data_IF_474568899765
#
_entry.id   IF_474568899765
#
_cell.length_a   1.000
_cell.length_b   1.000
_cell.length_c   1.000
_cell.angle_alpha   90.00
_cell.angle_beta   90.00
_cell.angle_gamma   90.00
#
_symmetry.space_group_name_H-M   'P 1'
#
loop_
_entity.id
_entity.type
_entity.pdbx_description
1 polymer ?
#
# COMPACT_ATOMS: atom_id res chain seq x y z
N UNK A 1 -29.33 1.07 46.69
CA UNK A 1 -29.74 -0.60 45.55
C UNK A 1 -30.97 -0.52 44.66
N UNK A 2 -31.23 -0.54 43.73
CA UNK A 2 -30.36 -1.11 42.62
C UNK A 2 -30.46 -0.28 41.56
N UNK A 3 -29.49 -0.07 40.41
CA UNK A 3 -29.04 -0.94 39.90
C UNK A 3 -29.69 -0.87 38.13
N UNK A 4 -29.17 -0.21 37.18
CA UNK A 4 -29.88 0.10 36.24
C UNK A 4 -28.44 -0.26 35.21
N UNK A 5 -28.69 -1.32 34.27
CA UNK A 5 -26.95 -1.35 33.84
C UNK A 5 -27.88 -1.24 32.27
N UNK A 6 -27.27 0.23 31.63
CA UNK A 6 -27.13 -0.15 30.19
C UNK A 6 -26.48 -0.25 29.69
N UNK A 7 -27.00 -1.69 28.76
CA UNK A 7 -26.46 -2.61 27.86
C UNK A 7 -25.76 -2.01 26.60
N UNK A 8 -24.47 -1.03 26.37
CA UNK A 8 -24.30 -0.48 25.34
C UNK A 8 -24.28 -1.81 24.56
N UNK A 9 -24.64 -1.04 23.01
CA UNK A 9 -24.51 -2.20 22.00
C UNK A 9 -22.88 -2.00 21.69
N UNK A 10 -22.63 -3.44 21.04
CA UNK A 10 -20.90 -3.43 20.95
C UNK A 10 -20.72 -3.15 19.81
N UNK A 11 -19.61 -2.31 19.16
CA UNK A 11 -19.47 -1.68 17.72
C UNK A 11 -19.79 -2.85 16.58
N UNK A 12 -19.51 -4.14 16.70
CA UNK A 12 -19.91 -4.62 15.66
C UNK A 12 -21.16 -4.93 15.23
N UNK A 13 -22.44 -4.51 15.82
CA UNK A 13 -23.65 -4.23 15.08
C UNK A 13 -23.85 -3.02 14.24
N UNK A 14 -23.29 -2.36 14.75
CA UNK A 14 -23.14 -0.77 13.85
C UNK A 14 -22.42 -1.19 12.04
N UNK A 15 -21.10 -1.85 11.96
CA UNK A 15 -20.36 -2.00 11.14
C UNK A 15 -21.47 -3.13 9.99
N UNK A 16 -21.85 -4.26 10.11
CA UNK A 16 -23.05 -4.99 9.44
C UNK A 16 -24.33 -4.18 8.72
N UNK A 17 -25.14 -3.47 9.80
CA UNK A 17 -25.87 -2.50 8.89
C UNK A 17 -25.71 -1.58 7.67
N UNK A 18 -24.30 -1.31 8.08
CA UNK A 18 -23.98 -0.20 6.89
C UNK A 18 -23.80 -0.54 5.43
N UNK A 19 -23.58 -1.99 5.43
CA UNK A 19 -23.60 -3.25 4.39
C UNK A 19 -25.13 -3.53 3.81
N UNK A 20 -26.33 -3.03 4.35
CA UNK A 20 -26.93 -4.14 4.13
C UNK A 20 -27.98 -2.31 3.44
N UNK A 21 -27.83 -1.20 3.10
CA UNK A 21 -28.38 -0.24 2.55
C UNK A 21 -27.95 0.24 0.94
N UNK A 22 -26.94 -0.76 0.06
CA UNK A 22 -26.56 0.05 -0.93
C UNK A 22 -27.28 -0.75 -1.78
N UNK A 23 -27.38 -2.38 -1.81
CA UNK A 23 -28.07 -3.12 -3.01
C UNK A 23 -29.22 -3.30 -3.08
N UNK A 24 -29.89 -2.33 -4.27
CA UNK A 24 -30.85 -2.67 -4.28
C UNK A 24 -31.26 -1.96 -5.49
N UNK A 25 -30.66 -2.68 -6.67
CA UNK A 25 -30.89 -2.44 -8.24
C UNK A 25 -30.93 -4.01 -9.24
N UNK A 26 -32.32 -4.15 -9.32
CA UNK A 26 -32.46 -4.94 -9.87
C UNK A 26 -32.05 -4.53 -11.66
N UNK A 27 -31.63 -5.97 -12.47
CA UNK A 27 -31.77 -6.02 -14.01
C UNK A 27 -31.41 -6.78 -14.59
N UNK A 28 -32.38 -7.22 -15.17
CA UNK A 28 -32.99 -8.37 -15.90
C UNK A 28 -32.12 -9.12 -17.23
N UNK A 29 -32.22 -10.36 -17.12
CA UNK A 29 -32.01 -10.91 -18.40
C UNK A 29 -31.09 -10.91 -19.57
N UNK A 30 -29.92 -11.50 -19.75
CA UNK A 30 -29.02 -11.86 -20.73
C UNK A 30 -29.41 -13.93 -21.07
N UNK A 31 -30.02 -13.99 -22.22
CA UNK A 31 -30.04 -14.66 -22.81
C UNK A 31 -29.04 -15.18 -23.94
N UNK A 32 -27.89 -15.82 -24.19
CA UNK A 32 -27.43 -15.78 -25.14
C UNK A 32 -26.45 -16.89 -25.00
N UNK A 33 -27.17 -17.99 -25.87
CA UNK A 33 -26.16 -19.53 -25.82
C UNK A 33 -24.56 -19.78 -26.32
N UNK A 34 -23.57 -19.34 -25.40
CA UNK A 34 -22.09 -19.66 -25.87
C UNK A 34 -22.01 -21.05 -24.61
N UNK A 35 -21.50 -21.62 -25.13
CA UNK A 35 -21.07 -23.04 -24.66
C UNK A 35 -20.18 -22.41 -23.50
N UNK A 36 -20.33 -22.18 -22.39
CA UNK A 36 -19.74 -21.48 -20.79
C UNK A 36 -19.11 -23.15 -20.46
N UNK A 37 -17.73 -23.44 -20.94
CA UNK A 37 -17.51 -24.67 -20.17
C UNK A 37 -17.72 -23.87 -18.51
N UNK A 38 -18.30 -24.31 -17.67
CA UNK A 38 -18.31 -23.72 -16.17
C UNK A 38 -16.74 -23.91 -16.05
N UNK A 39 -16.66 -22.30 -15.29
CA UNK A 39 -15.53 -22.06 -14.32
C UNK A 39 -14.96 -23.15 -13.44
N UNK A 40 -13.93 -23.58 -13.27
CA UNK A 40 -14.13 -24.64 -12.03
C UNK A 40 -14.46 -23.92 -10.76
N UNK A 41 -14.60 -25.00 -10.04
CA UNK A 41 -15.75 -25.03 -8.64
C UNK A 41 -14.76 -24.32 -7.98
N UNK A 42 -15.04 -22.88 -6.96
CA UNK A 42 -13.63 -22.24 -6.26
C UNK A 42 -13.86 -22.88 -4.98
N UNK A 43 -15.10 -23.64 -4.52
CA UNK A 43 -14.84 -24.09 -3.13
C UNK A 43 -14.00 -25.69 -2.83
N UNK A 44 -13.06 -26.40 -3.74
CA UNK A 44 -12.78 -27.37 -3.86
C UNK A 44 -11.16 -26.95 -4.64
N UNK A 45 -10.55 -26.25 -3.87
CA UNK A 45 -8.82 -25.84 -4.23
C UNK A 45 -8.30 -26.72 -5.23
N UNK A 46 -8.03 -27.66 -4.47
CA UNK A 46 -7.47 -29.10 -4.85
C UNK A 46 -7.86 -29.03 -6.65
N UNK A 47 -8.81 -29.49 -6.28
CA UNK A 47 -9.88 -30.05 -7.70
C UNK A 47 -9.98 -28.88 -8.77
N UNK A 48 -9.98 -27.49 -8.40
CA UNK A 48 -9.96 -26.51 -9.23
C UNK A 48 -8.55 -25.98 -10.02
N UNK A 49 -7.42 -26.49 -9.08
CA UNK A 49 -6.17 -26.58 -9.47
C UNK A 49 -5.82 -27.68 -10.92
N UNK A 50 -6.99 -28.18 -11.27
CA UNK A 50 -6.61 -29.53 -12.56
C UNK A 50 -6.89 -29.16 -13.53
N UNK A 51 -7.60 -27.58 -13.54
CA UNK A 51 -7.59 -27.12 -14.68
C UNK A 51 -6.04 -26.26 -14.80
N UNK A 52 -5.87 -26.25 -16.09
CA UNK A 52 -4.39 -25.73 -16.38
C UNK A 52 -4.35 -24.06 -16.50
N UNK A 53 -5.69 -23.40 -16.47
CA UNK A 53 -6.12 -21.83 -16.22
C UNK A 53 -5.75 -21.10 -15.25
N UNK A 54 -6.34 -21.94 -14.33
CA UNK A 54 -6.33 -22.20 -12.98
C UNK A 54 -4.84 -22.10 -12.56
N UNK A 55 -4.03 -23.39 -12.66
CA UNK A 55 -2.64 -23.91 -12.41
C UNK A 55 -1.63 -22.66 -13.00
N UNK A 56 -2.20 -22.12 -13.61
CA UNK A 56 -0.84 -20.58 -14.68
C UNK A 56 -1.49 -19.74 -13.45
N UNK A 57 -2.67 -19.44 -13.30
CA UNK A 57 -3.03 -18.03 -12.87
C UNK A 57 -2.47 -18.30 -11.39
N UNK A 58 -2.94 -19.35 -10.83
CA UNK A 58 -2.18 -19.97 -9.23
C UNK A 58 -0.45 -19.46 -8.83
N UNK A 59 0.43 -20.09 -10.10
CA UNK A 59 1.85 -20.24 -10.59
C UNK A 59 2.22 -18.77 -10.69
N UNK A 60 1.82 -17.76 -11.34
CA UNK A 60 1.93 -16.60 -11.53
C UNK A 60 2.09 -15.56 -10.21
N UNK A 61 0.87 -15.80 -9.51
CA UNK A 61 0.75 -15.47 -8.10
C UNK A 61 2.05 -15.75 -7.29
N UNK A 62 2.40 -17.09 -7.24
CA UNK A 62 3.52 -17.12 -6.33
C UNK A 62 4.96 -16.82 -6.86
N UNK A 63 4.56 -16.52 -8.29
CA UNK A 63 6.62 -16.08 -8.92
C UNK A 63 6.47 -14.78 -9.19
N UNK A 64 5.09 -14.29 -9.06
CA UNK A 64 5.48 -12.67 -9.67
C UNK A 64 4.58 -11.56 -8.80
N UNK A 65 3.50 -12.15 -7.90
CA UNK A 65 2.65 -11.34 -7.55
C UNK A 65 3.05 -11.61 -6.19
N UNK A 66 3.13 -12.66 -5.29
CA UNK A 66 3.20 -12.69 -4.11
C UNK A 66 4.27 -11.42 -3.61
N UNK A 67 5.44 -11.55 -4.55
CA UNK A 67 6.83 -10.67 -3.43
C UNK A 67 6.39 -9.21 -3.10
N UNK A 68 4.92 -8.56 -4.19
CA UNK A 68 4.65 -7.53 -4.34
C UNK A 68 4.25 -7.07 -1.99
N UNK A 69 3.88 -8.45 -1.45
CA UNK A 69 3.83 -7.98 -0.36
C UNK A 69 4.91 -8.45 0.77
N UNK A 70 5.92 -9.13 0.44
CA UNK A 70 7.26 -9.62 1.06
C UNK A 70 8.10 -8.83 1.40
N UNK A 71 8.30 -7.49 1.55
CA UNK A 71 9.00 -6.56 1.19
C UNK A 71 9.39 -5.98 3.00
N UNK A 72 8.24 -6.88 3.69
CA UNK A 72 8.78 -6.14 5.15
C UNK A 72 8.46 -7.44 6.28
N UNK A 73 8.81 -8.72 5.62
CA UNK A 73 8.55 -9.86 5.80
C UNK A 73 9.29 -10.71 5.13
N UNK A 74 10.56 -11.20 6.08
CA UNK A 74 11.82 -11.95 5.74
C UNK A 74 11.30 -13.43 5.79
N UNK A 75 10.23 -13.89 6.39
CA UNK A 75 9.05 -15.16 6.21
C UNK A 75 8.74 -15.27 4.92
N UNK A 76 8.33 -14.33 4.20
CA UNK A 76 7.23 -14.83 3.02
C UNK A 76 6.29 -15.12 3.45
N UNK A 77 5.55 -14.18 3.91
CA UNK A 77 3.93 -15.35 4.18
C UNK A 77 3.44 -15.40 2.92
N UNK A 78 3.49 -13.99 2.06
CA UNK A 78 2.45 -14.25 1.19
C UNK A 78 2.82 -14.60 0.09
N UNK A 79 4.67 -15.24 -0.16
CA UNK A 79 4.78 -16.10 -1.16
C UNK A 79 4.84 -17.15 -0.53
N UNK A 80 4.80 -17.68 0.56
CA UNK A 80 5.46 -19.31 0.79
C UNK A 80 3.41 -19.49 2.01
N UNK A 81 3.62 -18.84 2.70
CA UNK A 81 1.90 -19.21 3.67
C UNK A 81 1.09 -19.39 2.86
N UNK A 82 0.46 -18.25 2.11
CA UNK A 82 -0.84 -17.92 1.47
C UNK A 82 -0.56 -18.80 0.16
N UNK A 83 0.35 -19.40 -0.42
CA UNK A 83 -0.11 -20.57 -1.42
C UNK A 83 -0.31 -21.55 -0.68
N UNK A 84 0.24 -22.03 0.38
CA UNK A 84 -0.02 -23.25 0.96
C UNK A 84 -1.08 -23.60 1.54
N UNK A 85 -1.85 -22.63 2.28
CA UNK A 85 -3.24 -22.56 2.53
C UNK A 85 -4.34 -22.37 1.61
N UNK A 86 -4.13 -22.23 0.39
CA UNK A 86 -5.01 -21.66 -0.84
C UNK A 86 -4.97 -22.97 -0.94
N UNK A 87 -3.89 -24.19 -1.03
CA UNK A 87 -4.61 -25.34 -1.64
C UNK A 87 -5.34 -26.12 -0.93
N UNK A 88 -5.65 -25.61 0.20
CA UNK A 88 -6.93 -26.33 1.14
C UNK A 88 -8.10 -25.30 1.10
N UNK A 89 -7.32 -24.11 1.61
CA UNK A 89 -8.81 -23.34 1.89
C UNK A 89 -9.42 -21.90 1.05
N UNK A 90 -10.54 -22.66 0.41
CA UNK A 90 -11.18 -22.00 -0.32
C UNK A 90 -11.13 -20.38 -0.27
N UNK A 91 -10.97 -19.66 0.81
CA UNK A 91 -11.29 -18.25 0.66
C UNK A 91 -10.18 -17.55 0.22
N UNK A 92 -8.56 -17.90 0.88
CA UNK A 92 -7.45 -17.52 0.24
C UNK A 92 -7.27 -17.93 -1.49
N UNK A 93 -7.88 -18.74 -1.56
CA UNK A 93 -7.87 -19.78 -3.15
C UNK A 93 -8.40 -18.89 -3.81
N UNK A 94 -9.60 -18.80 -3.56
CA UNK A 94 -10.44 -17.31 -4.32
C UNK A 94 -9.65 -15.65 -4.74
N UNK A 95 -9.09 -15.37 -3.44
CA UNK A 95 -8.30 -13.83 -3.53
C UNK A 95 -7.18 -14.07 -4.43
N UNK A 96 -6.23 -15.09 -4.50
CA UNK A 96 -5.40 -15.92 -5.04
C UNK A 96 -5.67 -15.46 -6.78
N UNK A 97 -6.78 -16.45 -7.10
CA UNK A 97 -6.75 -16.70 -8.28
C UNK A 97 -7.66 -15.44 -8.83
N UNK A 98 -8.01 -14.46 -7.81
CA UNK A 98 -9.14 -13.44 -8.56
C UNK A 98 -8.03 -12.34 -9.14
N UNK A 99 -7.45 -12.22 -8.03
CA UNK A 99 -5.94 -10.98 -8.21
C UNK A 99 -4.93 -11.25 -9.30
N UNK A 100 -5.01 -12.90 -9.63
CA UNK A 100 -3.60 -13.17 -10.50
C UNK A 100 -4.48 -13.29 -12.10
N UNK A 101 -5.84 -13.24 -12.16
CA UNK A 101 -6.67 -12.85 -13.31
C UNK A 101 -6.52 -11.40 -13.21
N UNK A 102 -7.07 -10.33 -12.29
CA UNK A 102 -6.86 -9.32 -12.47
C UNK A 102 -6.10 -8.87 -13.43
N UNK A 103 -4.45 -9.08 -12.58
CA UNK A 103 -3.40 -8.53 -13.03
C UNK A 103 -3.08 -9.14 -14.58
N UNK A 104 -3.16 -10.03 -14.30
CA UNK A 104 -3.42 -10.96 -16.37
C UNK A 104 -4.06 -9.74 -17.29
N UNK A 105 -5.72 -9.44 -16.66
CA UNK A 105 -6.52 -8.92 -17.24
C UNK A 105 -6.13 -7.42 -17.89
N UNK A 106 -5.22 -6.77 -17.15
CA UNK A 106 -4.45 -5.43 -17.25
C UNK A 106 -3.57 -5.30 -18.12
N UNK A 107 -2.25 -6.54 -17.95
CA UNK A 107 -0.96 -6.80 -18.31
C UNK A 107 -1.24 -7.05 -19.49
N UNK A 108 -1.96 -8.43 -20.16
CA UNK A 108 -1.46 -9.34 -21.17
C UNK A 108 -2.59 -9.46 -21.86
N UNK A 109 -3.49 -9.86 -21.13
CA UNK A 109 -5.02 -10.40 -21.91
C UNK A 109 -6.54 -10.23 -21.43
N UNK A 110 -7.21 -9.47 -21.47
CA UNK A 110 -8.78 -8.67 -21.23
C UNK A 110 -9.72 -9.90 -20.96
N UNK A 111 -9.44 -10.91 -21.63
CA UNK A 111 -9.92 -11.87 -21.67
C UNK A 111 -10.42 -12.76 -20.10
N UNK A 112 -9.67 -12.70 -19.50
CA UNK A 112 -9.03 -13.21 -18.11
C UNK A 112 -10.11 -12.41 -17.00
N UNK A 113 -11.00 -10.77 -17.47
CA UNK A 113 -12.05 -10.51 -16.47
C UNK A 113 -13.06 -11.17 -15.61
N UNK A 114 -13.40 -12.45 -16.73
CA UNK A 114 -14.77 -13.25 -16.29
C UNK A 114 -14.07 -14.57 -15.35
N UNK A 115 -12.79 -14.36 -15.14
CA UNK A 115 -12.34 -15.50 -14.33
C UNK A 115 -12.05 -14.96 -12.78
N UNK A 116 -11.28 -13.31 -13.19
CA UNK A 116 -10.97 -12.56 -11.83
C UNK A 116 -12.28 -12.13 -11.50
N UNK A 117 -13.82 -11.52 -11.85
CA UNK A 117 -14.61 -11.55 -11.19
C UNK A 117 -15.70 -12.36 -10.70
N UNK A 118 -15.81 -13.48 -11.29
CA UNK A 118 -16.21 -14.95 -10.65
C UNK A 118 -15.36 -15.10 -9.09
N UNK A 119 -14.19 -15.48 -9.39
CA UNK A 119 -13.69 -15.80 -8.22
C UNK A 119 -13.52 -14.54 -7.27
N UNK A 120 -13.27 -13.04 -7.53
CA UNK A 120 -13.50 -12.07 -6.35
C UNK A 120 -14.70 -12.55 -6.07
N UNK A 121 -15.85 -12.27 -6.52
CA UNK A 121 -17.47 -12.59 -6.05
C UNK A 121 -17.36 -13.82 -4.90
N UNK A 122 -16.53 -14.61 -5.23
CA UNK A 122 -16.89 -16.16 -4.17
C UNK A 122 -15.98 -15.82 -2.85
N UNK A 123 -15.22 -14.91 -3.22
CA UNK A 123 -14.01 -14.38 -2.16
C UNK A 123 -14.55 -13.50 -1.51
N UNK A 124 -15.87 -12.69 -1.84
CA UNK A 124 -16.27 -11.68 -1.05
C UNK A 124 -17.56 -12.43 -0.31
N UNK A 125 -18.20 -13.34 -0.69
CA UNK A 125 -19.30 -14.20 -0.30
C UNK A 125 -18.68 -14.76 0.43
N UNK A 126 -17.62 -15.48 0.79
CA UNK A 126 -16.81 -16.09 2.26
C UNK A 126 -16.64 -15.52 3.33
N UNK A 127 -15.99 -14.12 2.98
CA UNK A 127 -15.58 -13.04 3.69
C UNK A 127 -17.22 -12.28 4.64
N UNK A 128 -17.76 -12.19 4.03
CA UNK A 128 -19.37 -12.09 4.89
C UNK A 128 -19.46 -12.87 5.56
N UNK A 129 -19.61 -14.49 5.60
CA UNK A 129 -19.71 -15.00 6.24
C UNK A 129 -19.36 -15.76 7.64
N UNK A 130 -17.91 -14.94 7.58
CA UNK A 130 -16.99 -14.82 8.81
C UNK A 130 -17.65 -13.85 10.21
N UNK A 131 -17.47 -14.24 11.25
CA UNK A 131 -18.32 -13.81 12.77
C UNK A 131 -16.94 -13.59 13.44
N UNK A 132 -17.12 -12.67 14.74
CA UNK A 132 -16.33 -12.27 15.22
C UNK A 132 -15.60 -13.75 15.97
N UNK A 133 -13.94 -14.13 16.43
CA UNK A 133 -13.36 -14.90 17.08
C UNK A 133 -13.48 -16.54 15.94
N UNK A 134 -13.68 -16.03 14.15
CA UNK A 134 -13.19 -16.88 13.63
C UNK A 134 -11.51 -17.72 13.67
N UNK A 135 -11.71 -18.63 13.22
CA UNK A 135 -10.22 -18.96 13.42
C UNK A 135 -9.48 -18.53 12.02
N UNK A 136 -10.21 -18.72 10.85
CA UNK A 136 -9.77 -17.42 9.66
C UNK A 136 -9.51 -15.80 10.37
N UNK A 137 -9.90 -15.42 11.10
CA UNK A 137 -9.64 -14.38 11.39
C UNK A 137 -8.28 -13.83 12.23
N UNK A 138 -8.61 -15.16 13.55
CA UNK A 138 -7.16 -15.18 14.25
C UNK A 138 -6.23 -15.77 13.64
N UNK A 139 -6.11 -16.23 12.51
CA UNK A 139 -4.73 -16.84 12.12
C UNK A 139 -4.15 -15.43 11.19
N UNK A 140 -5.01 -14.86 10.45
CA UNK A 140 -4.86 -13.59 9.56
C UNK A 140 -5.39 -14.13 8.29
N UNK A 141 -5.73 -15.47 7.87
CA UNK A 141 -6.03 -15.78 6.73
C UNK A 141 -7.18 -14.85 5.61
N UNK A 142 -8.30 -14.11 6.65
CA UNK A 142 -9.30 -13.07 6.34
C UNK A 142 -8.57 -11.99 5.99
N UNK A 143 -7.20 -10.94 6.58
CA UNK A 143 -6.54 -10.22 6.34
C UNK A 143 -5.54 -10.57 5.00
N UNK A 144 -5.25 -11.65 5.28
CA UNK A 144 -4.46 -11.91 3.80
C UNK A 144 -5.14 -12.06 2.61
N UNK A 145 -6.09 -12.39 2.73
CA UNK A 145 -7.19 -12.28 1.76
C UNK A 145 -7.99 -11.15 1.18
N UNK A 146 -8.38 -9.76 2.31
CA UNK A 146 -8.51 -8.93 2.43
C UNK A 146 -7.28 -7.84 1.40
N UNK A 147 -6.30 -8.08 2.08
CA UNK A 147 -4.92 -7.25 0.97
C UNK A 147 -5.20 -7.90 -0.26
N UNK A 148 -5.13 -9.01 -0.98
CA UNK A 148 -5.20 -9.75 -2.07
C UNK A 148 -6.29 -8.49 -2.47
N UNK A 149 -7.67 -8.85 -2.19
CA UNK A 149 -8.99 -8.46 -2.76
C UNK A 149 -9.08 -6.82 -3.37
N UNK A 150 -8.12 -6.11 -1.74
CA UNK A 150 -7.52 -4.75 -2.52
C UNK A 150 -6.92 -4.09 -3.54
N UNK A 151 -5.71 -5.21 -3.55
CA UNK A 151 -4.66 -5.21 -4.49
C UNK A 151 -5.92 -5.59 -5.78
N UNK A 152 -6.64 -6.32 -5.99
CA UNK A 152 -7.60 -6.62 -7.69
C UNK A 152 -8.48 -5.43 -7.75
N UNK A 153 -9.05 -4.62 -6.55
CA UNK A 153 -9.68 -3.16 -6.56
C UNK A 153 -8.88 -2.82 -7.14
N UNK A 154 -8.00 -2.16 -6.91
CA UNK A 154 -6.85 -1.42 -7.43
C UNK A 154 -6.37 -1.63 -8.95
N UNK A 155 -6.27 -2.77 -9.02
CA UNK A 155 -6.21 -3.17 -10.27
C UNK A 155 -6.95 -2.99 -11.30
N UNK A 156 -7.96 -3.12 -10.86
CA UNK A 156 -9.49 -2.92 -12.06
C UNK A 156 -9.90 -1.24 -12.16
N UNK A 157 -9.95 -0.54 -11.48
CA UNK A 157 -9.54 0.81 -11.66
C UNK A 157 -11.31 1.59 -12.19
N UNK A 158 -12.20 0.47 -12.31
CA UNK A 158 -13.50 0.61 -12.56
C UNK A 158 -14.27 0.82 -11.45
N UNK A 159 -13.81 -0.14 -10.21
CA UNK A 159 -14.86 0.19 -8.77
C UNK A 159 -13.49 1.39 -8.19
N UNK A 160 -14.16 2.22 -7.41
CA UNK A 160 -13.51 3.03 -6.67
C UNK A 160 -12.61 1.54 -5.23
N UNK A 161 -11.47 1.94 -5.05
CA UNK A 161 -10.68 1.21 -4.26
C UNK A 161 -11.17 0.58 -2.67
N UNK A 162 -12.16 1.67 -2.41
CA UNK A 162 -12.48 2.28 -1.11
C UNK A 162 -13.93 1.76 -1.21
N UNK A 163 -14.77 1.04 -1.81
CA UNK A 163 -16.20 0.82 -2.08
C UNK A 163 -16.62 -0.22 -0.77
N UNK A 164 -15.73 -1.26 -1.44
CA UNK A 164 -15.98 -2.50 -0.67
C UNK A 164 -15.32 -3.15 1.05
N UNK A 165 -14.25 -2.29 0.98
CA UNK A 165 -13.09 -2.71 2.13
C UNK A 165 -13.57 -1.48 3.48
N UNK A 166 -14.13 -0.89 3.64
CA UNK A 166 -14.68 -0.13 4.38
C UNK A 166 -14.99 -0.97 5.85
N UNK A 167 -14.86 -2.23 6.00
CA UNK A 167 -15.35 -3.23 7.01
C UNK A 167 -14.19 -4.26 7.44
N UNK A 168 -12.34 -3.94 6.85
CA UNK A 168 -11.60 -4.06 6.81
C UNK A 168 -11.06 -4.06 8.67
N UNK A 169 -11.91 -3.18 9.13
CA UNK A 169 -11.53 -2.57 10.25
C UNK A 169 -11.88 -2.90 11.70
N UNK A 170 -12.89 -3.78 11.90
CA UNK A 170 -13.69 -4.27 12.96
C UNK A 170 -12.80 -5.85 13.62
N UNK A 171 -11.12 -5.58 13.71
CA UNK A 171 -10.76 -6.80 14.21
C UNK A 171 -10.03 -6.42 15.49
N UNK A 172 -10.76 -6.34 16.35
CA UNK A 172 -10.24 -6.18 17.74
C UNK A 172 -8.71 -6.51 18.15
N UNK A 173 -8.52 -7.33 17.23
CA UNK A 173 -6.52 -8.56 17.51
C UNK A 173 -5.58 -7.47 16.71
N UNK A 174 -5.84 -6.24 16.39
CA UNK A 174 -5.01 -5.78 16.40
C UNK A 174 -4.70 -4.75 17.45
N UNK A 175 -4.92 -4.90 18.37
CA UNK A 175 -3.94 -3.86 19.28
C UNK A 175 -3.46 -4.76 20.51
N UNK A 176 -3.41 -6.68 20.01
CA UNK A 176 -2.19 -7.73 20.60
C UNK A 176 -1.37 -7.15 19.72
N UNK A 177 -1.22 -6.98 18.30
CA UNK A 177 -0.28 -6.71 17.50
C UNK A 177 0.78 -5.36 17.65
N UNK A 178 -0.22 -4.82 18.17
CA UNK A 178 0.74 -2.95 18.56
C UNK A 178 1.33 -3.43 19.87
N UNK A 179 0.56 -3.65 20.98
CA UNK A 179 1.13 -3.87 22.16
C UNK A 179 2.60 -4.38 22.34
N UNK A 180 3.29 -5.05 21.38
CA UNK A 180 4.79 -5.53 21.44
C UNK A 180 4.85 -6.84 21.55
N UNK A 181 3.81 -7.88 21.35
CA UNK A 181 3.46 -9.02 21.44
C UNK A 181 3.02 -9.66 20.20
N UNK A 182 3.35 -8.98 19.34
CA UNK A 182 3.12 -9.39 17.66
C UNK A 182 4.09 -10.75 17.37
N UNK A 183 3.70 -11.68 17.21
CA UNK A 183 4.21 -13.02 17.06
C UNK A 183 4.54 -12.63 15.15
N UNK A 184 5.25 -13.51 14.97
CA UNK A 184 5.76 -14.09 13.55
C UNK A 184 4.69 -15.00 12.89
N UNK A 185 4.14 -14.00 12.00
CA UNK A 185 3.35 -14.98 10.62
C UNK A 185 2.40 -14.02 10.11
N UNK A 186 1.59 -15.04 9.60
CA UNK A 186 0.74 -14.10 8.08
C UNK A 186 -0.54 -13.09 8.89
N UNK A 187 -0.87 -12.94 10.07
CA UNK A 187 -1.40 -12.32 10.63
C UNK A 187 -0.56 -10.59 10.63
N UNK A 188 1.08 -10.79 11.29
CA UNK A 188 1.77 -9.96 11.11
C UNK A 188 2.09 -9.07 10.06
N UNK A 189 1.70 -10.05 8.83
CA UNK A 189 2.49 -9.76 7.50
C UNK A 189 1.14 -9.06 7.06
N UNK A 190 0.25 -9.56 6.66
CA UNK A 190 -1.00 -8.75 6.54
C UNK A 190 -1.33 -7.56 6.79
N UNK A 191 -1.13 -7.04 8.88
CA UNK A 191 -1.40 -5.79 8.92
C UNK A 191 -0.11 -4.83 8.56
N UNK A 192 1.19 -5.30 8.30
CA UNK A 192 2.06 -4.81 7.92
C UNK A 192 1.58 -4.15 6.16
N UNK A 193 1.27 -4.90 5.83
CA UNK A 193 0.74 -4.64 4.12
C UNK A 193 -0.31 -3.90 4.02
N UNK A 194 -1.47 -4.18 4.61
CA UNK A 194 -2.82 -3.01 5.24
C UNK A 194 -2.50 -1.75 5.21
N UNK A 195 -1.51 -1.33 6.62
CA UNK A 195 -0.95 0.00 7.05
C UNK A 195 -0.21 0.92 5.96
N UNK A 196 0.45 0.24 4.91
CA UNK A 196 1.28 0.50 3.44
C UNK A 196 0.11 0.85 2.41
N UNK A 197 -1.13 0.08 2.31
CA UNK A 197 -2.15 0.28 1.35
C UNK A 197 -2.58 1.30 1.97
N UNK A 198 -3.40 1.69 3.41
CA UNK A 198 -4.05 2.82 4.12
C UNK A 198 -3.06 4.29 4.10
N UNK A 199 -1.58 3.94 3.58
CA UNK A 199 -0.84 5.13 3.79
C UNK A 199 -0.75 6.13 2.07
N UNK A 200 -0.50 4.75 1.30
CA UNK A 200 -0.50 4.98 0.33
C UNK A 200 -1.92 5.80 -0.56
N UNK A 201 -3.23 5.07 0.30
CA UNK A 201 -4.48 5.94 -0.12
C UNK A 201 -4.19 7.60 0.53
N UNK A 202 -3.96 7.42 1.57
CA UNK A 202 -4.11 8.67 2.17
C UNK A 202 -2.97 9.37 1.61
N UNK A 203 -2.09 9.01 0.69
CA UNK A 203 -1.26 9.84 0.49
C UNK A 203 -1.89 10.70 -0.85
N UNK A 204 -2.55 9.88 -2.02
CA UNK A 204 -3.38 10.01 -3.05
C UNK A 204 -4.46 11.13 -2.62
N UNK A 205 -5.37 11.14 -1.79
CA UNK A 205 -6.70 11.78 -1.32
C UNK A 205 -6.14 12.87 0.07
N UNK A 206 -5.08 12.73 0.34
CA UNK A 206 -4.27 13.85 1.51
C UNK A 206 -5.39 13.97 2.62
N UNK A 207 -5.86 12.64 2.82
CA UNK A 207 -6.46 12.47 4.33
C UNK A 207 -5.94 11.39 5.33
N UNK A 208 -6.64 11.87 6.60
CA UNK A 208 -5.87 10.88 7.54
C UNK A 208 -5.71 9.29 7.25
N UNK A 209 -5.30 8.19 7.61
CA UNK A 209 -5.12 7.34 7.34
C UNK A 209 -6.36 6.79 8.46
N UNK A 210 -7.28 5.83 7.48
CA UNK A 210 -8.46 4.81 8.36
C UNK A 210 -8.10 4.33 9.59
N UNK A 211 -6.93 4.22 10.26
CA UNK A 211 -5.67 3.54 10.75
C UNK A 211 -5.67 4.51 12.09
N UNK A 212 -6.37 4.22 12.78
CA UNK A 212 -5.98 4.78 14.35
C UNK A 212 -4.60 4.41 15.29
N UNK A 213 -3.50 5.44 15.26
CA UNK A 213 -2.46 5.08 15.61
C UNK A 213 -1.84 5.78 16.74
N UNK A 214 -2.64 6.15 16.77
CA UNK A 214 -2.36 6.97 18.56
C UNK A 214 -2.08 6.65 19.72
N UNK A 215 -2.52 5.23 20.34
CA UNK A 215 -2.41 4.50 20.75
C UNK A 215 -0.89 3.62 20.83
N UNK A 216 -0.51 3.38 19.59
CA UNK A 216 0.59 2.26 19.20
C UNK A 216 1.78 2.83 19.41
N UNK A 217 2.74 1.57 20.24
CA UNK A 217 4.02 2.67 20.74
C UNK A 217 5.05 2.20 19.32
N UNK A 218 5.72 2.85 19.14
CA UNK A 218 6.84 2.93 18.48
C UNK A 218 7.56 2.07 18.48
N UNK A 219 7.83 1.04 17.54
CA UNK A 219 8.91 0.08 17.93
C UNK A 219 10.37 0.89 17.16
N UNK A 220 11.19 0.75 18.33
CA UNK A 220 12.38 1.54 18.40
C UNK A 220 13.75 0.32 18.44
N UNK A 221 13.74 -0.77 18.74
CA UNK A 221 14.59 -2.00 19.06
C UNK A 221 14.51 -2.58 17.56
N UNK A 222 15.50 -2.48 16.89
CA UNK A 222 15.05 -3.55 15.41
C UNK A 222 16.57 -4.25 15.36
N UNK A 223 16.08 -5.62 15.13
CA UNK A 223 16.57 -6.74 14.82
C UNK A 223 16.56 -7.28 13.31
N UNK A 224 16.33 -6.63 12.33
CA UNK A 224 16.13 -7.26 10.94
C UNK A 224 16.14 -5.60 10.16
N UNK A 225 16.34 -5.53 8.88
CA UNK A 225 15.71 -4.75 8.41
C UNK A 225 14.08 -4.40 7.99
N UNK A 226 14.02 -5.28 7.63
CA UNK A 226 12.03 -5.28 7.94
C UNK A 226 11.23 -4.66 9.37
N UNK A 227 12.04 -4.62 10.33
CA UNK A 227 11.81 -4.01 11.47
C UNK A 227 11.92 -2.50 11.37
N UNK A 228 13.21 -2.06 10.76
CA UNK A 228 13.10 -0.51 10.61
C UNK A 228 12.05 -0.10 9.10
N UNK A 229 11.82 -0.92 8.55
CA UNK A 229 10.92 -0.58 7.50
C UNK A 229 9.50 -0.79 7.94
N UNK A 230 9.21 -1.20 9.16
CA UNK A 230 8.04 -1.41 9.55
C UNK A 230 7.91 -0.10 10.48
N UNK A 231 8.74 0.24 11.61
CA UNK A 231 8.87 1.09 12.12
C UNK A 231 9.22 2.48 11.36
N UNK A 232 9.43 2.82 10.55
CA UNK A 232 9.50 4.63 8.88
C UNK A 232 7.95 4.13 8.64
N UNK A 233 7.28 3.15 8.58
CA UNK A 233 5.79 3.20 8.24
C UNK A 233 5.18 3.26 9.65
N UNK A 234 5.15 3.25 10.68
CA UNK A 234 4.17 3.77 11.78
C UNK A 234 4.49 4.77 11.59
N UNK A 235 6.14 5.41 11.57
CA UNK A 235 5.92 7.18 11.72
C UNK A 235 5.44 7.81 11.05
N UNK A 236 5.42 7.39 9.64
CA UNK A 236 4.96 8.11 8.45
C UNK A 236 3.39 8.31 8.69
N UNK A 237 2.72 6.85 9.27
CA UNK A 237 1.13 6.96 9.50
C UNK A 237 0.98 8.03 10.29
N UNK A 238 1.60 8.25 11.93
CA UNK A 238 1.33 8.75 12.87
C UNK A 238 1.65 10.44 12.10
N UNK A 239 2.51 10.81 11.42
CA UNK A 239 2.66 11.96 10.36
C UNK A 239 1.45 12.48 9.17
N UNK A 240 1.22 11.30 8.88
CA UNK A 240 -0.07 10.87 8.07
C UNK A 240 -1.08 12.06 9.07
N UNK A 241 -1.28 11.56 9.87
CA UNK A 241 -2.49 11.67 10.38
C UNK A 241 -2.85 13.02 11.34
N UNK A 242 -1.73 13.36 11.99
CA UNK A 242 -1.04 14.45 12.32
C UNK A 242 -1.39 15.33 11.69
N UNK A 243 -0.93 15.35 10.13
CA UNK A 243 -1.18 16.39 9.31
C UNK A 243 -2.06 17.08 8.32
N UNK A 244 -2.82 15.79 8.14
CA UNK A 244 -4.42 15.51 7.42
C UNK A 244 -5.59 15.21 8.12
N UNK A 245 -4.85 15.26 9.47
CA UNK A 245 -6.04 15.38 11.07
C UNK A 245 -7.16 16.76 10.98
N UNK A 246 -8.27 16.73 11.57
CA UNK A 246 -8.75 17.61 11.55
C UNK A 246 -8.85 18.76 12.73
N UNK A 247 -7.62 18.47 13.70
CA UNK A 247 -7.38 19.21 15.00
C UNK A 247 -6.18 20.08 14.21
N UNK A 248 -6.35 21.67 13.68
CA UNK A 248 -5.12 22.07 13.48
C UNK A 248 -4.66 22.91 14.79
N UNK A 249 -5.16 22.65 15.84
CA UNK A 249 -4.33 22.86 17.68
C UNK A 249 -3.57 22.02 18.01
N UNK A 250 -3.18 20.72 16.68
CA UNK A 250 -2.63 19.53 17.77
C UNK A 250 -1.02 18.87 16.89
N UNK A 251 -0.64 20.12 15.75
CA UNK A 251 0.38 19.32 15.09
C UNK A 251 1.29 20.15 15.80
N UNK A 252 2.10 18.95 16.60
CA UNK A 252 3.32 19.29 17.53
C UNK A 252 4.54 18.74 16.35
N UNK A 253 4.29 19.27 15.07
CA UNK A 253 5.44 19.20 14.27
C UNK A 253 6.90 18.77 14.81
N UNK A 254 7.24 19.60 15.22
CA UNK A 254 8.73 19.56 16.38
C UNK A 254 9.16 18.21 17.15
N UNK A 255 7.65 17.54 17.72
CA UNK A 255 7.81 16.14 18.64
C UNK A 255 8.27 15.26 17.73
N UNK A 256 7.52 15.22 15.90
CA UNK A 256 7.17 14.16 15.40
C UNK A 256 9.21 14.42 14.23
N UNK A 257 9.25 15.60 14.54
CA UNK A 257 11.16 15.91 13.65
C UNK A 257 11.55 15.23 14.55
N UNK A 258 11.65 15.29 15.77
CA UNK A 258 12.33 14.89 16.91
C UNK A 258 12.70 13.39 16.83
N UNK A 259 11.42 13.10 16.57
CA UNK A 259 11.10 11.38 16.09
C UNK A 259 11.48 10.82 15.51
N UNK A 260 11.10 11.79 13.81
CA UNK A 260 11.98 11.15 12.63
C UNK A 260 13.55 11.30 12.67
N UNK A 261 13.92 12.38 13.39
CA UNK A 261 15.48 12.10 13.32
C UNK A 261 16.36 11.41 14.59
N UNK A 262 15.54 11.07 15.21
CA UNK A 262 16.31 9.83 16.80
C UNK A 262 16.33 8.45 15.62
N UNK A 263 14.85 8.46 15.01
CA UNK A 263 14.66 7.25 14.78
C UNK A 263 15.90 6.84 13.44
N UNK A 264 15.97 7.95 12.69
CA UNK A 264 16.73 8.07 11.45
C UNK A 264 18.76 7.51 11.71
N UNK A 265 18.75 8.57 13.29
CA UNK A 265 20.41 7.96 13.78
C UNK A 265 20.04 7.07 14.20
N UNK A 266 19.28 5.53 14.55
CA UNK A 266 19.22 4.46 14.67
C UNK A 266 19.59 3.60 13.41
N UNK A 267 19.49 4.21 12.08
CA UNK A 267 19.45 3.49 10.96
C UNK A 267 20.94 2.85 10.68
N UNK A 268 21.60 1.92 10.42
CA UNK A 268 22.50 1.18 10.02
C UNK A 268 23.05 2.05 9.07
N UNK A 269 24.37 2.20 8.96
CA UNK A 269 25.23 2.37 7.57
C UNK A 269 24.99 2.08 6.28
N UNK A 270 24.37 0.60 6.46
CA UNK A 270 24.50 -0.15 4.95
C UNK A 270 23.27 -0.24 4.47
N UNK A 271 22.31 0.16 5.27
CA UNK A 271 21.54 0.43 4.44
C UNK A 271 21.27 1.99 3.58
N UNK A 272 21.93 2.64 3.62
CA UNK A 272 22.24 3.51 2.89
C UNK A 272 22.69 3.26 1.35
N UNK A 273 22.28 3.89 0.74
CA UNK A 273 22.48 3.78 -0.98
C UNK A 273 24.05 3.35 -1.05
N UNK A 274 24.55 2.44 -1.83
CA UNK A 274 26.04 2.16 -2.39
C UNK A 274 26.00 2.70 -3.01
N UNK A 275 25.15 3.20 -4.09
CA UNK A 275 25.88 3.83 -5.32
C UNK A 275 24.81 5.02 -5.03
N UNK A 276 25.30 6.31 -5.86
CA UNK A 276 24.44 7.07 -6.41
C UNK A 276 24.94 7.96 -7.65
N UNK A 277 23.74 8.41 -8.88
CA UNK A 277 24.58 9.63 -9.85
C UNK A 277 23.22 10.19 -9.37
N UNK A 278 23.95 11.82 -10.21
CA UNK A 278 23.20 12.72 -9.87
C UNK A 278 22.43 12.77 -11.15
N UNK A 279 21.33 12.88 -10.97
CA UNK A 279 20.27 13.03 -12.37
C UNK A 279 20.23 14.88 -13.10
N UNK A 280 21.39 15.40 -12.59
CA UNK A 280 21.42 17.08 -13.41
C UNK A 280 22.92 17.33 -13.77
N UNK A 281 23.49 15.83 -13.95
CA UNK A 281 24.94 15.72 -14.58
C UNK A 281 25.02 16.13 -16.47
N UNK A 282 24.86 16.57 -16.92
CA UNK A 282 24.50 17.25 -18.37
C UNK A 282 23.51 17.20 -19.31
N UNK A 283 23.60 17.39 -20.47
CA UNK A 283 22.20 18.09 -20.91
C UNK A 283 21.23 17.25 -21.07
N UNK A 284 20.43 16.21 -20.24
CA UNK A 284 19.59 15.18 -20.31
C UNK A 284 19.05 15.43 -18.88
N UNK A 285 17.70 15.97 -18.51
CA UNK A 285 17.50 15.78 -17.15
C UNK A 285 16.69 14.56 -17.19
N UNK A 286 17.51 14.17 -16.22
CA UNK A 286 17.11 12.69 -15.62
C UNK A 286 16.69 12.85 -13.99
N UNK A 287 16.19 11.38 -13.56
CA UNK A 287 15.82 11.11 -12.21
C UNK A 287 17.61 10.91 -11.87
N UNK A 288 17.98 10.96 -10.35
CA UNK A 288 19.09 10.65 -9.44
C UNK A 288 19.03 9.06 -9.66
N UNK A 289 19.95 8.47 -10.08
CA UNK A 289 20.14 6.91 -9.81
C UNK A 289 20.53 6.19 -8.47
N UNK A 290 20.00 5.28 -7.94
CA UNK A 290 20.32 5.28 -6.54
C UNK A 290 20.01 4.18 -5.94
N UNK A 291 21.07 3.30 -5.96
CA UNK A 291 21.41 1.97 -5.46
C UNK A 291 21.52 1.73 -4.04
N UNK A 292 20.63 0.07 -3.58
CA UNK A 292 20.53 -0.03 -2.42
C UNK A 292 20.92 -1.66 -2.31
N UNK A 293 21.63 -2.39 -1.50
CA UNK A 293 21.69 -3.71 -1.13
C UNK A 293 20.57 -4.69 -1.09
N UNK A 294 19.52 -4.09 -0.28
CA UNK A 294 18.07 -4.76 -0.77
C UNK A 294 17.00 -3.70 -0.97
N UNK A 295 15.85 -4.12 -1.39
CA UNK A 295 14.40 -3.76 -1.59
C UNK A 295 14.07 -3.24 -0.83
N UNK A 296 13.62 -3.35 0.37
CA UNK A 296 13.48 -2.90 2.17
C UNK A 296 14.28 -1.47 1.97
N UNK A 297 15.94 -1.34 1.86
CA UNK A 297 16.56 -0.02 2.00
C UNK A 297 15.85 1.17 1.02
N UNK A 298 15.36 0.28 0.26
CA UNK A 298 15.09 1.73 -0.92
C UNK A 298 13.50 1.89 -0.28
N UNK A 299 12.78 1.19 0.24
CA UNK A 299 10.99 1.48 0.66
C UNK A 299 11.40 1.88 2.07
N UNK A 300 12.47 1.91 2.87
CA UNK A 300 12.58 2.96 3.87
C UNK A 300 13.03 4.30 3.66
N UNK A 301 13.57 4.15 2.66
CA UNK A 301 14.19 5.60 2.50
C UNK A 301 12.93 6.53 1.72
N UNK A 302 11.95 5.74 0.78
CA UNK A 302 10.81 6.54 0.26
C UNK A 302 10.00 6.60 1.05
N UNK A 303 9.51 5.97 2.33
CA UNK A 303 9.08 6.57 3.86
C UNK A 303 9.35 7.56 4.67
N UNK A 304 10.80 7.77 4.65
CA UNK A 304 11.54 8.69 5.03
C UNK A 304 11.47 9.94 4.32
N UNK A 305 11.91 10.24 3.27
CA UNK A 305 11.81 10.85 2.17
C UNK A 305 10.07 11.63 2.13
N UNK A 306 9.19 10.92 1.99
CA UNK A 306 7.90 11.43 2.00
C UNK A 306 7.22 12.07 3.91
N UNK A 307 7.79 11.72 4.75
CA UNK A 307 7.69 11.61 5.94
C UNK A 307 8.29 13.89 5.75
N UNK A 308 9.46 13.55 5.22
CA UNK A 308 10.48 15.02 5.56
C UNK A 308 9.58 15.75 4.31
N UNK A 309 8.22 15.45 2.92
CA UNK A 309 8.02 16.19 2.36
C UNK A 309 6.88 16.86 3.27
N UNK A 310 6.36 16.00 4.04
CA UNK A 310 4.72 16.01 4.78
C UNK A 310 5.18 17.05 5.86
N UNK A 311 6.53 17.03 6.43
CA UNK A 311 6.87 17.88 7.45
C UNK A 311 7.31 19.53 6.68
N UNK A 312 7.87 18.91 5.68
CA UNK A 312 8.20 20.65 5.29
C UNK A 312 7.47 21.40 4.44
N UNK A 313 6.36 20.74 4.16
CA UNK A 313 4.51 21.51 3.94
C UNK A 313 4.20 21.98 4.75
N UNK A 314 4.68 21.56 5.95
CA UNK A 314 3.54 21.94 7.14
C UNK A 314 4.35 22.87 8.21
N UNK A 315 5.21 22.73 7.98
CA UNK A 315 6.31 23.87 9.12
C UNK A 315 6.86 24.98 8.00
N UNK A 316 6.94 26.08 8.92
CA UNK A 316 7.33 27.40 8.84
C UNK A 316 8.88 27.56 8.32
N UNK A 317 9.16 28.42 7.29
CA UNK A 317 10.68 28.34 6.66
C UNK A 317 11.99 28.65 8.09
N UNK A 318 11.65 29.12 9.01
CA UNK A 318 12.63 29.19 10.14
C UNK A 318 12.71 27.57 10.84
N UNK A 319 11.93 26.81 11.17
CA UNK A 319 11.60 25.52 11.60
C UNK A 319 12.45 24.31 10.46
N UNK A 320 12.73 25.02 10.00
CA UNK A 320 13.74 24.04 8.74
C UNK A 320 15.35 23.97 8.91
N UNK A 321 16.26 24.61 10.33
CA UNK A 321 17.23 24.72 10.49
C UNK A 321 18.02 23.38 10.71
N UNK A 322 17.47 22.14 10.82
CA UNK A 322 17.76 20.76 11.41
C UNK A 322 17.24 19.94 9.85
N UNK A 323 16.80 20.30 8.72
CA UNK A 323 17.40 19.62 7.36
C UNK A 323 18.86 18.99 7.52
N UNK A 324 20.04 19.70 8.12
CA UNK A 324 20.92 19.31 7.63
C UNK A 324 21.60 17.87 7.58
N UNK A 325 20.19 16.68 7.55
CA UNK A 325 20.64 15.66 7.38
C UNK A 325 20.23 14.81 6.37
N UNK A 326 20.26 15.15 5.25
CA UNK A 326 19.99 14.32 4.13
C UNK A 326 21.70 13.91 3.68
N UNK A 327 21.99 12.88 4.62
CA UNK A 327 23.53 12.46 4.36
C UNK A 327 24.30 12.49 3.34
N UNK A 328 23.75 12.55 1.85
CA UNK A 328 24.40 12.58 0.70
C UNK A 328 23.59 13.21 -0.48
N UNK A 329 22.68 14.23 -0.20
CA UNK A 329 21.49 14.90 -1.19
C UNK A 329 22.16 16.16 -0.45
N UNK A 330 22.84 16.80 -1.73
CA UNK A 330 23.08 18.15 -1.98
C UNK A 330 21.93 18.76 -2.08
N UNK A 331 21.14 19.51 -1.24
CA UNK A 331 19.91 20.35 -1.58
C UNK A 331 20.40 21.85 -1.74
N UNK A 332 20.64 22.02 -3.13
CA UNK A 332 20.84 23.62 -3.55
C UNK A 332 19.85 24.28 -3.40
N UNK A 333 19.63 24.99 -2.39
CA UNK A 333 19.17 26.84 -2.26
C UNK A 333 18.12 27.03 -1.19
N UNK A 334 18.02 27.95 -0.50
CA UNK A 334 17.47 27.84 1.01
C UNK A 334 15.80 27.85 0.94
N UNK A 335 15.65 27.74 -0.73
CA UNK A 335 13.80 27.69 -0.28
C UNK A 335 12.87 26.51 -0.14
N UNK A 336 11.93 26.42 0.19
CA UNK A 336 11.52 25.22 0.63
C UNK A 336 10.77 24.52 -0.65
N UNK A 337 10.72 25.37 -1.58
CA UNK A 337 10.36 24.45 -3.11
C UNK A 337 11.39 23.55 -3.55
N UNK A 338 12.67 24.47 -3.34
CA UNK A 338 13.96 23.39 -4.13
C UNK A 338 13.83 22.53 -3.28
N UNK A 339 13.84 22.40 -1.88
CA UNK A 339 13.64 20.82 -0.84
C UNK A 339 12.78 20.07 -1.18
N UNK A 340 11.72 20.56 -2.03
CA UNK A 340 10.30 20.02 -1.63
C UNK A 340 10.68 18.92 -3.22
N UNK A 341 11.22 19.63 -4.45
CA UNK A 341 11.57 19.07 -5.70
C UNK A 341 12.71 18.07 -5.61
N UNK A 342 13.52 18.56 -4.74
CA UNK A 342 14.82 17.62 -4.56
C UNK A 342 14.27 16.48 -3.88
N UNK A 343 13.58 16.69 -2.87
CA UNK A 343 13.08 15.28 -1.87
C UNK A 343 11.69 14.55 -2.93
N UNK A 344 11.29 14.97 -4.17
CA UNK A 344 10.61 14.69 -4.96
C UNK A 344 11.48 13.36 -6.53
N UNK A 345 12.28 14.27 -6.72
CA UNK A 345 13.10 13.76 -7.89
C UNK A 345 13.65 12.30 -7.11
N UNK A 346 14.42 12.59 -6.11
CA UNK A 346 15.15 11.60 -5.02
C UNK A 346 13.51 10.23 -5.03
N UNK A 347 12.95 10.28 -4.63
CA UNK A 347 11.60 9.68 -4.38
C UNK A 347 11.41 8.86 -5.67
N UNK A 348 11.22 9.44 -6.68
CA UNK A 348 11.32 9.00 -8.05
C UNK A 348 12.40 8.43 -8.80
N UNK A 349 13.29 9.05 -8.30
CA UNK A 349 14.77 7.97 -8.65
C UNK A 349 15.21 6.78 -8.35
N UNK A 350 14.78 6.91 -6.95
CA UNK A 350 14.63 5.05 -6.24
C UNK A 350 13.41 4.59 -6.77
N UNK A 351 12.40 4.86 -6.97
CA UNK A 351 11.37 3.73 -7.47
C UNK A 351 12.04 3.62 -9.32
N UNK A 352 12.28 4.11 -10.10
CA UNK A 352 12.71 3.63 -11.14
C UNK A 352 13.97 3.03 -11.41
N UNK A 353 14.74 3.30 -10.47
CA UNK A 353 16.22 2.86 -10.39
C UNK A 353 15.82 1.48 -10.28
N UNK A 354 15.29 1.17 -8.93
CA UNK A 354 15.27 -0.21 -8.78
C UNK A 354 14.23 -0.99 -9.62
N UNK A 355 13.28 -0.98 -9.97
CA UNK A 355 12.43 -1.20 -10.66
C UNK A 355 12.12 -2.53 -10.32
N UNK A 356 11.84 -2.92 -8.62
CA UNK A 356 11.86 -4.34 -8.47
C UNK A 356 10.02 -4.09 -8.09
N UNK A 357 9.34 -4.81 -8.36
CA UNK A 357 7.53 -4.50 -8.04
C UNK A 357 7.52 -4.45 -6.94
N UNK A 358 7.76 -4.89 -5.97
CA UNK A 358 8.06 -4.55 -4.34
C UNK A 358 8.05 -3.42 -3.75
N UNK A 359 9.15 -2.87 -4.84
CA UNK A 359 9.73 -1.19 -4.38
C UNK A 359 8.57 -0.39 -5.17
N UNK A 360 8.28 -0.89 -6.17
CA UNK A 360 7.08 0.30 -6.69
C UNK A 360 5.93 0.01 -6.65
N UNK A 361 4.92 -0.75 -6.18
CA UNK A 361 3.66 -1.18 -5.38
C UNK A 361 3.80 0.25 -4.28
N UNK A 362 4.80 -0.16 -3.72
CA UNK A 362 4.89 0.66 -2.25
C UNK A 362 5.72 2.54 -2.65
N UNK A 363 5.72 2.75 -3.41
CA UNK A 363 6.13 3.82 -4.41
C UNK A 363 5.19 5.12 -4.64
N UNK A 364 3.92 4.29 -5.65
CA UNK A 364 2.77 4.90 -6.04
C UNK A 364 1.91 6.05 -5.15
N UNK A 365 1.95 5.66 -3.82
CA UNK A 365 1.60 6.73 -2.91
C UNK A 365 2.74 7.65 -2.64
N UNK A 366 3.98 7.40 -2.60
CA UNK A 366 4.90 8.62 -2.31
C UNK A 366 5.42 9.49 -3.81
N UNK A 367 5.04 8.77 -4.78
CA UNK A 367 4.98 9.30 -6.09
C UNK A 367 3.67 10.02 -6.13
N UNK A 368 2.96 9.82 -5.52
CA UNK A 368 1.29 10.63 -5.74
C UNK A 368 1.64 12.20 -4.76
N UNK A 369 1.87 11.80 -3.79
CA UNK A 369 1.98 12.87 -3.36
C UNK A 369 3.29 13.70 -3.56
N UNK A 370 4.26 13.43 -3.78
CA UNK A 370 5.29 13.87 -3.59
C UNK A 370 5.86 14.88 -4.96
N UNK A 371 5.40 13.99 -6.15
CA UNK A 371 6.00 14.08 -7.75
C UNK A 371 5.84 15.74 -7.69
N UNK A 372 4.77 15.89 -7.42
CA UNK A 372 3.82 17.71 -7.52
C UNK A 372 4.47 18.54 -7.56
N UNK A 373 5.68 18.61 -6.62
CA UNK A 373 6.40 19.60 -6.36
C UNK A 373 7.74 19.59 -7.89
N UNK A 374 7.14 18.80 -8.53
CA UNK A 374 8.85 18.85 -9.92
C UNK A 374 8.11 19.72 -10.69
N UNK A 375 9.45 20.86 -10.98
CA UNK A 375 8.78 22.07 -11.56
C UNK A 375 9.17 21.94 -12.88
N UNK A 376 10.49 21.06 -13.20
CA UNK A 376 11.15 21.20 -14.88
C UNK A 376 9.95 20.43 -15.73
N UNK A 377 9.76 20.75 -17.03
CA UNK A 377 9.03 20.09 -17.87
C UNK A 377 9.56 18.91 -18.26
N UNK A 378 10.85 18.95 -18.50
CA UNK A 378 10.91 17.48 -19.13
C UNK A 378 11.43 16.28 -17.88
N UNK A 379 11.02 16.70 -16.73
CA UNK A 379 11.03 15.76 -15.63
C UNK A 379 9.80 15.19 -15.76
N UNK A 380 8.59 16.26 -16.10
CA UNK A 380 7.46 15.91 -15.54
C UNK A 380 7.24 14.66 -16.48
N UNK A 381 7.49 15.05 -17.87
CA UNK A 381 7.24 14.14 -19.18
C UNK A 381 8.69 12.59 -18.44
N UNK A 382 8.89 12.87 -18.30
CA UNK A 382 9.81 11.83 -17.81
C UNK A 382 8.87 10.96 -16.78
N UNK A 383 9.01 11.24 -16.06
CA UNK A 383 7.68 10.70 -14.76
C UNK A 383 6.86 10.03 -15.71
N UNK A 384 5.91 10.67 -16.42
CA UNK A 384 4.89 10.48 -17.53
C UNK A 384 5.30 8.80 -17.79
N UNK A 385 6.57 8.76 -18.33
CA UNK A 385 6.68 7.73 -19.07
C UNK A 385 7.04 6.90 -18.17
N UNK A 386 7.86 7.28 -17.02
CA UNK A 386 8.19 5.80 -16.25
C UNK A 386 6.98 5.63 -15.84
N UNK A 387 5.96 5.87 -15.67
CA UNK A 387 4.78 5.37 -14.31
C UNK A 387 3.93 4.56 -15.86
N UNK A 388 3.76 5.39 -17.18
CA UNK A 388 3.21 4.34 -18.29
C UNK A 388 3.87 3.33 -18.37
N UNK A 389 5.61 2.92 -18.17
CA UNK A 389 6.07 1.75 -18.56
C UNK A 389 5.58 0.65 -16.93
N UNK A 390 5.67 1.14 -16.07
CA UNK A 390 5.04 0.61 -14.47
C UNK A 390 3.19 -0.24 -14.84
N UNK A 391 2.57 0.94 -15.72
CA UNK A 391 1.25 -0.26 -16.18
C UNK A 391 1.66 -1.57 -16.67
N UNK A 392 2.51 -1.46 -17.80
CA UNK A 392 2.41 -2.75 -18.64
C UNK A 392 3.11 -3.93 -18.15
N UNK A 393 4.19 -3.13 -16.57
CA UNK A 393 4.54 -4.93 -16.03
C UNK A 393 3.72 -5.10 -14.63
N UNK A 394 3.70 -4.28 -14.24
CA UNK A 394 2.59 -4.12 -12.56
C UNK A 394 0.97 -4.07 -12.45
N UNK A 395 0.51 -3.85 -14.19
CA UNK A 395 -0.94 -3.66 -14.24
C UNK A 395 -1.42 -2.13 -13.27
N UNK A 396 -0.60 -1.70 -12.76
CA UNK A 396 -0.98 -0.62 -12.02
C UNK A 396 -1.65 0.85 -12.83
N UNK A 397 -3.20 0.87 -12.44
CA UNK A 397 -3.64 2.22 -13.39
C UNK A 397 -3.54 3.11 -12.82
N UNK A 398 -2.03 3.70 -13.44
CA UNK A 398 -1.62 5.42 -13.46
C UNK A 398 -2.51 6.37 -14.17
N UNK A 399 -3.61 5.99 -14.76
CA UNK A 399 -4.34 7.21 -15.39
C UNK A 399 -4.78 8.47 -14.19
N UNK A 400 -5.31 8.06 -13.03
CA UNK A 400 -6.09 8.91 -12.51
C UNK A 400 -4.55 9.78 -11.78
N UNK A 401 -3.54 9.09 -11.43
CA UNK A 401 -1.99 9.37 -10.47
C UNK A 401 -1.48 10.77 -12.00
N UNK A 402 -1.65 10.53 -12.82
CA UNK A 402 -0.60 11.01 -13.44
C UNK A 402 -1.75 12.86 -14.75
N UNK A 403 -3.04 11.90 -14.15
CA UNK A 403 -3.99 13.39 -14.24
C UNK A 403 -4.35 14.07 -13.35
N UNK A 404 -3.93 13.82 -11.93
CA UNK A 404 -3.95 14.44 -10.93
C UNK A 404 -2.39 15.66 -10.89
N UNK A 405 -1.62 14.55 -11.09
CA UNK A 405 -0.54 15.45 -11.17
C UNK A 405 -0.08 16.55 -11.95
N UNK A 406 -0.23 16.35 -13.57
CA UNK A 406 -0.82 16.98 -14.73
C UNK A 406 -1.61 18.65 -14.39
N UNK A 407 -2.54 18.12 -13.27
CA UNK A 407 -3.45 19.38 -13.11
C UNK A 407 -2.87 19.88 -11.76
N UNK A 408 -1.96 19.57 -10.99
CA UNK A 408 -1.04 20.07 -9.50
C UNK A 408 0.05 20.69 -10.26
N UNK A 409 0.53 20.30 -11.35
CA UNK A 409 1.40 21.56 -12.12
C UNK A 409 0.72 22.35 -13.01
N UNK A 410 0.01 22.46 -13.32
CA UNK A 410 -1.31 23.37 -13.99
C UNK A 410 -0.98 24.27 -13.12
N UNK A 411 -1.48 24.56 -12.13
CA UNK A 411 -2.12 25.27 -10.94
C UNK A 411 -0.83 26.44 -10.40
N UNK A 412 0.29 25.41 -10.83
CA UNK A 412 1.60 26.29 -9.92
C UNK A 412 2.61 27.24 -10.98
N UNK A 413 2.06 27.14 -12.44
CA UNK A 413 2.33 27.65 -13.10
C UNK A 413 2.08 29.45 -13.58
N UNK A 414 0.43 29.39 -12.84
CA UNK A 414 -0.18 31.04 -12.78
C UNK A 414 -0.17 31.32 -11.09
#
# INVERSE_FOLDING_TARGET
MTGLIFQAATPAEGAIKHFLSADNAQHPAFTAIVQHQALPDPDTPRKALQDQTVARLFQSYISDISKWYDLSDAASSFGIVVPTIALDEPLLFCAVIALSAMHTCKTSAPSFRKIAEFYHYRCLQLLIKLTEGDDLIVRGVALAATCLLRSYEILDGDVDPNMHLRGAYSMASLHDILSGTLQAGLLGAGFWNYLREDITFSLFEECPLKMNLESTPLIIQHDSDQGFLNSITLILGKIINMAFGRDPNHVRLDSLVEMLEAWRGTCPDYMKPFSRLDGRTGSSHHFPATWFLQPSHAAILHYYLVALTIISVHTSPNGIDGLDYLDHIEIEGESTKNILETLALEICGIAFTAKIPSVLVNAFGPIAYCARFIQAEGLQQELIRQLQACKLTIGWPVERLISDLKASWEMDQN
#
